data_IF_505895361600
#
_entry.id   IF_505895361600
#
_cell.length_a   1.000
_cell.length_b   1.000
_cell.length_c   1.000
_cell.angle_alpha   90.00
_cell.angle_beta   90.00
_cell.angle_gamma   90.00
#
_symmetry.space_group_name_H-M   'P 1'
#
loop_
_entity.id
_entity.type
_entity.pdbx_description
1 polymer ?
#
# COMPACT_ATOMS: atom_id res chain seq x y z
N UNK A 1 -27.01 0.48 4.30
CA UNK A 1 -26.28 2.11 4.21
C UNK A 1 -25.08 2.34 4.95
N UNK A 2 -24.03 3.19 4.62
CA UNK A 2 -23.03 3.42 4.96
C UNK A 2 -23.39 4.60 6.42
N UNK A 3 -22.72 4.24 7.20
CA UNK A 3 -22.71 5.05 8.31
C UNK A 3 -21.15 6.48 8.16
N UNK A 4 -21.37 7.93 7.95
CA UNK A 4 -20.38 9.00 7.74
C UNK A 4 -20.57 10.10 8.54
N UNK A 5 -19.35 10.27 9.50
CA UNK A 5 -19.62 11.67 9.93
C UNK A 5 -18.96 12.46 9.67
N UNK A 6 -19.23 13.65 9.78
CA UNK A 6 -18.54 14.75 9.28
C UNK A 6 -18.29 15.73 10.19
N UNK A 7 -17.02 15.69 11.05
CA UNK A 7 -16.89 17.26 12.14
C UNK A 7 -16.37 18.24 11.64
N UNK A 8 -16.80 19.24 12.13
CA UNK A 8 -16.09 20.85 11.55
C UNK A 8 -16.88 21.76 12.52
N UNK A 9 -16.10 22.95 12.93
CA UNK A 9 -16.61 23.99 14.01
C UNK A 9 -17.62 25.28 13.01
N UNK A 10 -17.16 25.10 11.62
CA UNK A 10 -17.66 25.80 11.11
C UNK A 10 -19.32 24.87 10.11
N UNK A 11 -20.06 25.46 10.83
CA UNK A 11 -22.17 24.78 10.28
C UNK A 11 -21.95 25.73 8.81
N UNK A 12 -21.27 26.48 8.01
CA UNK A 12 -21.62 26.12 6.84
C UNK A 12 -20.45 25.28 6.14
N UNK A 13 -19.73 24.90 6.33
CA UNK A 13 -19.11 23.67 5.86
C UNK A 13 -19.76 22.61 5.84
N UNK A 14 -20.31 22.08 7.15
CA UNK A 14 -20.90 21.39 7.30
C UNK A 14 -22.51 20.83 6.46
N UNK A 15 -23.36 22.12 6.62
CA UNK A 15 -24.60 22.40 5.51
C UNK A 15 -24.25 22.39 4.13
N UNK A 16 -22.72 22.89 3.77
CA UNK A 16 -22.35 22.56 2.46
C UNK A 16 -22.71 21.19 2.03
N UNK A 17 -21.79 20.97 3.08
CA UNK A 17 -21.60 18.82 2.90
C UNK A 17 -22.74 18.55 2.66
N UNK A 18 -23.96 18.91 3.49
CA UNK A 18 -25.24 17.83 3.83
C UNK A 18 -25.76 18.50 2.36
N UNK A 19 -25.96 19.58 1.60
CA UNK A 19 -26.74 19.87 0.73
C UNK A 19 -25.98 19.06 -0.23
N UNK A 20 -24.45 19.21 -0.54
CA UNK A 20 -23.95 17.77 -1.53
C UNK A 20 -24.15 16.65 -1.67
N UNK A 21 -24.22 16.50 -0.80
CA UNK A 21 -24.19 14.74 -0.78
C UNK A 21 -25.17 14.10 -0.35
N UNK A 22 -26.57 14.66 0.00
CA UNK A 22 -28.04 14.09 0.37
C UNK A 22 -28.11 13.09 -1.01
N UNK A 23 -27.89 13.97 -2.56
CA UNK A 23 -28.60 13.91 -3.16
C UNK A 23 -27.95 13.09 -4.18
N UNK A 24 -26.48 13.29 -3.84
CA UNK A 24 -24.89 11.87 -4.94
C UNK A 24 -25.27 10.95 -4.46
N UNK A 25 -25.33 10.43 -3.32
CA UNK A 25 -24.65 9.11 -2.70
C UNK A 25 -25.99 8.90 -1.76
N UNK A 26 -27.29 8.32 -2.46
CA UNK A 26 -28.59 7.79 -1.44
C UNK A 26 -28.07 6.39 0.06
N UNK A 27 -27.23 5.70 -0.71
CA UNK A 27 -26.68 4.60 -0.12
C UNK A 27 -25.36 5.29 1.45
N UNK A 28 -25.58 6.53 1.19
CA UNK A 28 -24.60 6.96 2.55
C UNK A 28 -25.72 7.28 3.94
N UNK A 29 -25.63 7.08 4.91
CA UNK A 29 -26.49 7.81 5.83
C UNK A 29 -25.43 9.17 6.95
N UNK A 30 -25.49 10.46 6.83
CA UNK A 30 -24.34 11.46 6.68
C UNK A 30 -24.55 11.76 8.28
N UNK A 31 -24.15 12.25 9.19
CA UNK A 31 -23.77 12.39 10.12
C UNK A 31 -23.41 13.95 10.47
N UNK A 32 -23.68 14.57 11.29
CA UNK A 32 -22.79 16.23 10.88
C UNK A 32 -22.96 16.16 12.62
N UNK A 33 -20.85 17.22 13.26
CA UNK A 33 -21.13 16.85 14.50
C UNK A 33 -20.29 18.55 14.33
N UNK A 34 -20.61 19.65 14.93
CA UNK A 34 -20.08 21.10 15.02
C UNK A 34 -19.08 21.19 15.85
N UNK A 35 -18.82 19.80 16.79
CA UNK A 35 -17.46 20.05 17.62
C UNK A 35 -16.90 18.22 18.02
N UNK A 36 -15.94 18.20 18.49
CA UNK A 36 -15.49 16.83 18.98
C UNK A 36 -15.89 16.12 19.87
N UNK A 37 -16.56 17.09 20.95
CA UNK A 37 -17.71 16.47 21.77
C UNK A 37 -19.06 16.07 21.70
N UNK A 38 -19.49 16.74 20.11
CA UNK A 38 -20.76 16.30 19.76
C UNK A 38 -20.54 15.10 18.72
N UNK A 39 -19.11 15.03 18.65
CA UNK A 39 -19.31 13.77 17.61
C UNK A 39 -19.04 12.57 18.49
N UNK A 40 -18.06 12.95 19.32
CA UNK A 40 -18.10 11.67 20.60
C UNK A 40 -19.53 11.33 21.07
N UNK A 41 -20.63 12.19 21.48
CA UNK A 41 -21.82 11.58 21.64
C UNK A 41 -22.39 11.06 20.99
N UNK A 42 -21.99 10.91 19.72
CA UNK A 42 -22.42 10.16 18.40
C UNK A 42 -22.10 8.76 18.44
N UNK A 43 -21.12 9.04 18.72
CA UNK A 43 -20.12 7.65 18.48
C UNK A 43 -20.52 6.86 19.53
N UNK A 44 -20.95 7.15 20.86
CA UNK A 44 -21.67 6.55 22.37
C UNK A 44 -22.70 5.46 21.55
N UNK A 45 -23.76 6.05 20.65
CA UNK A 45 -24.91 5.72 20.26
C UNK A 45 -24.94 5.16 19.41
N UNK A 46 -24.01 5.17 18.28
CA UNK A 46 -23.95 4.24 16.92
C UNK A 46 -22.30 4.15 16.76
N UNK A 47 -22.02 3.45 15.58
CA UNK A 47 -20.76 2.53 14.68
C UNK A 47 -20.69 3.57 13.80
N UNK A 48 -19.71 4.40 13.30
CA UNK A 48 -19.43 4.82 12.07
C UNK A 48 -18.85 4.21 11.31
N UNK A 49 -18.55 4.28 9.62
CA UNK A 49 -17.76 3.24 8.74
C UNK A 49 -16.50 4.47 8.61
N UNK A 50 -17.20 5.74 8.58
CA UNK A 50 -15.93 6.71 8.02
C UNK A 50 -16.44 8.02 8.67
N UNK A 51 -14.93 8.38 9.13
CA UNK A 51 -14.87 9.76 9.99
C UNK A 51 -14.08 10.76 9.54
N UNK A 52 -14.51 11.91 9.38
CA UNK A 52 -14.03 13.08 8.65
C UNK A 52 -13.91 14.19 9.27
N UNK A 53 -13.03 14.33 9.58
CA UNK A 53 -12.67 15.72 11.04
C UNK A 53 -11.80 16.76 10.52
N UNK A 54 -11.91 18.35 10.46
CA UNK A 54 -11.36 19.18 10.71
C UNK A 54 -9.98 19.01 11.43
N UNK A 55 -8.80 18.86 11.49
CA UNK A 55 -8.38 19.57 12.74
C UNK A 55 -7.78 20.55 13.73
N UNK A 56 -8.66 22.10 12.94
CA UNK A 56 -8.21 22.92 13.74
C UNK A 56 -9.86 23.06 14.33
N UNK A 57 -10.03 22.69 15.26
CA UNK A 57 -11.32 22.67 16.43
C UNK A 57 -10.95 22.89 17.61
N UNK A 58 -12.04 24.27 17.81
CA UNK A 58 -12.17 24.46 19.32
C UNK A 58 -12.24 23.53 20.51
N UNK A 59 -11.68 23.55 21.57
CA UNK A 59 -12.08 22.73 22.48
C UNK A 59 -11.47 21.43 22.40
N UNK A 60 -12.04 20.94 21.80
CA UNK A 60 -11.21 19.25 21.00
C UNK A 60 -10.83 19.25 19.65
N UNK A 61 -9.33 19.53 19.34
CA UNK A 61 -8.87 18.93 18.45
C UNK A 61 -9.49 17.88 17.39
N UNK A 62 -9.07 17.73 15.67
CA UNK A 62 -9.55 16.49 15.16
C UNK A 62 -8.27 15.34 15.91
N UNK A 63 -7.37 15.88 15.98
CA UNK A 63 -6.46 14.79 16.64
C UNK A 63 -6.52 14.27 17.86
N UNK A 64 -7.28 14.71 18.79
CA UNK A 64 -7.59 13.60 20.16
C UNK A 64 -9.23 13.47 19.75
N UNK A 65 -9.86 13.82 19.47
CA UNK A 65 -10.78 12.99 18.62
C UNK A 65 -10.93 12.03 18.01
N UNK A 66 -9.77 12.03 16.98
CA UNK A 66 -9.37 10.28 16.26
C UNK A 66 -8.66 9.53 17.31
N UNK A 67 -7.59 9.75 18.07
CA UNK A 67 -7.42 9.37 18.89
C UNK A 67 -8.33 8.64 19.99
N UNK A 68 -9.14 9.17 20.30
CA UNK A 68 -10.46 8.43 21.26
C UNK A 68 -11.03 7.49 20.68
N UNK A 69 -11.07 8.05 18.89
CA UNK A 69 -12.03 7.03 18.11
C UNK A 69 -11.54 6.23 17.48
N UNK A 70 -9.77 5.92 17.70
CA UNK A 70 -9.35 4.47 17.55
C UNK A 70 -9.90 3.66 18.61
N UNK A 71 -9.56 3.95 19.81
CA UNK A 71 -9.71 3.60 21.19
C UNK A 71 -11.09 2.55 21.02
N UNK A 72 -12.33 3.77 21.00
CA UNK A 72 -13.48 3.44 20.88
C UNK A 72 -14.30 2.73 19.55
N UNK A 73 -13.88 2.92 18.27
CA UNK A 73 -14.16 2.68 17.08
C UNK A 73 -13.25 2.35 15.89
N UNK A 74 -12.12 1.12 16.31
CA UNK A 74 -11.08 1.43 15.30
C UNK A 74 -11.48 0.66 13.88
N UNK A 75 -11.98 0.17 13.96
CA UNK A 75 -12.57 -0.26 12.40
C UNK A 75 -13.15 0.91 11.44
N UNK A 76 -13.30 2.03 12.44
CA UNK A 76 -13.93 3.33 11.67
C UNK A 76 -12.70 3.99 10.94
N UNK A 77 -13.04 4.07 9.39
CA UNK A 77 -11.89 4.42 8.68
C UNK A 77 -11.95 6.59 9.11
N UNK A 78 -10.53 6.78 9.59
CA UNK A 78 -10.22 8.21 10.40
C UNK A 78 -9.48 8.97 9.00
N UNK A 79 -10.43 9.62 8.66
CA UNK A 79 -9.90 10.94 7.48
C UNK A 79 -9.73 12.27 8.47
N UNK A 80 -8.45 13.19 7.90
CA UNK A 80 -8.35 14.57 8.18
C UNK A 80 -8.35 15.05 7.41
N UNK A 81 -8.78 16.09 7.37
CA UNK A 81 -8.61 17.63 6.72
C UNK A 81 -7.96 18.58 7.32
N UNK A 82 -6.66 19.08 6.71
CA UNK A 82 -5.61 19.75 6.92
C UNK A 82 -5.37 21.13 5.85
N UNK A 83 -5.31 22.56 6.45
CA UNK A 83 -4.43 23.40 5.86
C UNK A 83 -3.19 23.50 5.44
N UNK A 84 -2.86 24.33 4.85
CA UNK A 84 -1.48 24.63 4.59
C UNK A 84 -0.38 25.28 5.61
N UNK A 85 -0.96 25.71 6.84
CA UNK A 85 -0.61 26.32 8.22
C UNK A 85 -0.23 25.29 8.92
N UNK A 86 -0.72 23.77 8.99
CA UNK A 86 -0.19 22.82 9.94
C UNK A 86 0.49 21.63 10.07
N UNK A 87 1.70 22.34 9.42
CA UNK A 87 3.08 21.42 9.84
C UNK A 87 3.38 20.77 10.69
N UNK A 88 2.83 21.73 11.80
CA UNK A 88 3.36 20.93 13.22
C UNK A 88 2.13 20.03 13.95
N UNK A 89 0.96 20.44 13.51
CA UNK A 89 -0.19 19.51 14.16
C UNK A 89 0.16 18.51 13.23
N UNK A 90 0.32 18.08 11.84
CA UNK A 90 0.44 17.15 11.29
C UNK A 90 1.39 15.73 11.75
N UNK A 91 2.31 15.77 12.60
CA UNK A 91 3.10 15.23 13.34
C UNK A 91 2.64 14.62 14.25
N UNK A 92 1.26 14.64 14.94
CA UNK A 92 0.45 14.93 16.35
C UNK A 92 -0.42 14.03 15.61
N UNK A 93 -0.58 14.07 14.35
CA UNK A 93 -1.36 12.88 13.42
C UNK A 93 -1.30 11.46 12.98
N UNK A 94 0.21 11.72 12.84
CA UNK A 94 0.34 10.23 12.22
C UNK A 94 -0.19 9.35 14.08
N UNK A 95 -0.78 8.06 13.38
CA UNK A 95 -1.07 7.08 14.13
C UNK A 95 -2.75 7.20 14.45
N UNK A 96 -3.44 8.75 14.70
CA UNK A 96 -5.16 8.60 14.74
C UNK A 96 -5.77 8.63 13.54
N UNK A 97 -4.78 9.19 12.42
CA UNK A 97 -5.62 9.34 11.22
C UNK A 97 -5.35 7.97 10.21
N UNK A 98 -5.91 7.93 9.00
CA UNK A 98 -5.69 6.92 8.65
C UNK A 98 -5.26 7.64 7.03
N UNK A 99 -5.57 8.67 7.26
CA UNK A 99 -5.78 9.58 5.27
C UNK A 99 -6.12 10.83 5.77
N UNK A 100 -5.29 11.92 4.84
CA UNK A 100 -4.72 13.24 5.01
C UNK A 100 -5.85 14.01 3.58
N UNK A 101 -6.71 14.71 3.65
CA UNK A 101 -6.68 15.65 2.34
C UNK A 101 -6.45 16.97 2.34
N UNK A 102 -5.93 17.60 2.07
CA UNK A 102 -5.34 18.72 1.93
C UNK A 102 -6.53 19.87 1.66
N UNK A 103 -6.97 21.35 2.60
CA UNK A 103 -7.74 22.07 2.27
C UNK A 103 -7.08 22.98 1.51
N UNK A 104 -7.69 23.97 0.32
CA UNK A 104 -9.10 23.60 0.18
C UNK A 104 -9.42 22.22 -0.65
N UNK A 105 -10.09 21.29 -0.19
CA UNK A 105 -10.69 20.15 -0.51
C UNK A 105 -11.41 19.99 -1.40
N UNK A 106 -11.68 19.72 -2.85
CA UNK A 106 -12.78 19.54 -3.91
C UNK A 106 -13.89 18.42 -3.59
N UNK A 107 -14.73 18.48 -3.72
CA UNK A 107 -15.61 17.48 -3.35
C UNK A 107 -15.44 16.62 -4.06
N UNK A 108 -14.96 15.97 -5.34
CA UNK A 108 -14.84 14.22 -6.36
C UNK A 108 -13.80 14.07 -5.47
N UNK A 109 -12.23 14.71 -4.82
CA UNK A 109 -11.75 14.17 -4.07
C UNK A 109 -11.37 13.34 -2.93
N UNK A 110 -13.15 14.37 -2.01
CA UNK A 110 -13.21 13.94 -0.54
C UNK A 110 -14.36 12.80 -1.25
N UNK A 111 -15.07 12.50 -1.86
CA UNK A 111 -16.05 11.50 -2.36
C UNK A 111 -15.24 10.27 -2.62
N UNK A 112 -14.33 10.04 -3.33
CA UNK A 112 -13.73 9.16 -3.69
C UNK A 112 -13.04 8.66 -2.86
N UNK A 113 -12.02 9.30 -1.80
CA UNK A 113 -11.18 9.11 -0.94
C UNK A 113 -12.41 7.95 0.18
N UNK A 114 -13.92 8.62 0.12
CA UNK A 114 -15.05 8.08 1.52
C UNK A 114 -15.18 6.70 0.62
N UNK A 115 -15.46 6.94 -0.58
CA UNK A 115 -15.85 5.86 -1.29
C UNK A 115 -14.65 4.51 -1.28
N UNK A 116 -13.32 4.81 -1.65
CA UNK A 116 -12.33 3.99 -1.55
C UNK A 116 -12.26 2.93 -0.20
N UNK A 117 -12.66 3.76 0.75
CA UNK A 117 -12.18 3.36 2.14
C UNK A 117 -13.80 2.69 2.39
N UNK A 118 -14.84 2.73 1.55
CA UNK A 118 -16.23 1.83 2.01
C UNK A 118 -16.19 0.64 1.22
N UNK A 119 -14.91 0.82 -0.07
CA UNK A 119 -15.05 -0.45 -1.09
C UNK A 119 -13.90 -1.35 -0.49
N UNK A 120 -12.56 -0.72 0.22
CA UNK A 120 -11.72 -1.51 1.13
C UNK A 120 -12.74 -2.48 2.24
N UNK A 121 -13.62 -1.75 2.64
CA UNK A 121 -14.44 -2.54 4.29
C UNK A 121 -15.23 -3.73 3.37
N UNK A 122 -15.58 -3.87 2.01
CA UNK A 122 -15.94 -4.79 1.18
C UNK A 122 -14.87 -5.76 0.86
N UNK A 123 -13.44 -5.09 0.25
CA UNK A 123 -12.49 -6.36 0.43
C UNK A 123 -11.86 -7.01 1.52
N UNK A 124 -11.81 -6.67 2.79
CA UNK A 124 -11.22 -7.17 4.00
C UNK A 124 -12.97 -7.39 4.81
N UNK A 125 -13.74 -8.28 4.76
CA UNK A 125 -14.82 -8.46 5.18
C UNK A 125 -14.53 -8.93 7.13
N UNK A 126 -13.35 -9.47 6.76
CA UNK A 126 -13.15 -10.01 8.65
C UNK A 126 -12.92 -8.43 9.55
N UNK A 127 -14.30 -7.76 10.95
CA UNK A 127 -13.89 -7.06 10.92
C UNK A 127 -12.44 -6.63 12.13
N UNK A 128 -11.99 -8.17 12.62
CA UNK A 128 -10.89 -8.63 13.35
C UNK A 128 -9.58 -8.15 13.14
N UNK A 129 -9.68 -8.42 11.16
CA UNK A 129 -8.61 -8.26 10.50
C UNK A 129 -8.57 -6.95 10.16
N UNK A 130 -9.55 -6.27 10.19
CA UNK A 130 -9.61 -4.54 9.88
C UNK A 130 -9.08 -3.76 10.83
N UNK A 131 -9.65 -4.91 12.27
CA UNK A 131 -9.13 -3.82 13.28
C UNK A 131 -7.60 -4.04 13.40
N UNK A 132 -7.17 -5.31 13.50
CA UNK A 132 -5.78 -6.30 13.49
C UNK A 132 -4.98 -4.87 12.52
N UNK A 133 -5.67 -4.65 11.34
CA UNK A 133 -4.77 -3.54 10.86
C UNK A 133 -4.63 -1.85 11.12
N UNK A 134 -6.07 -1.53 11.43
CA UNK A 134 -6.18 0.00 12.05
C UNK A 134 -5.78 0.23 13.60
N UNK A 135 -5.22 -0.82 14.16
CA UNK A 135 -5.02 -0.84 15.65
C UNK A 135 -3.70 -1.39 16.25
N UNK A 136 -2.86 -1.92 15.01
CA UNK A 136 -1.72 -2.19 14.78
C UNK A 136 -0.49 -1.00 15.04
N UNK A 137 -0.04 -0.70 16.46
CA UNK A 137 0.97 0.13 17.05
C UNK A 137 2.12 1.18 15.85
N UNK A 138 1.96 0.09 14.79
CA UNK A 138 3.52 0.38 14.12
C UNK A 138 3.11 0.88 12.42
N UNK A 139 1.70 0.59 12.57
CA UNK A 139 1.05 0.39 11.06
C UNK A 139 0.01 1.24 10.78
N UNK A 140 -1.09 2.10 11.82
CA UNK A 140 -2.10 2.82 12.11
C UNK A 140 -1.53 3.59 11.04
N UNK A 141 -0.74 4.34 10.71
CA UNK A 141 -0.16 5.58 9.80
C UNK A 141 0.87 5.32 9.52
N UNK A 142 1.37 5.57 7.97
CA UNK A 142 2.47 5.03 6.92
C UNK A 142 3.42 6.27 8.29
N UNK A 143 4.73 6.04 7.70
CA UNK A 143 6.17 5.91 8.23
C UNK A 143 6.30 7.53 7.98
N UNK A 144 7.16 8.14 9.08
CA UNK A 144 7.04 9.85 8.62
C UNK A 144 7.98 10.27 7.35
N UNK A 145 8.50 9.40 7.21
CA UNK A 145 9.81 10.08 5.65
C UNK A 145 8.66 9.09 4.69
N UNK A 146 8.42 8.88 4.65
CA UNK A 146 6.47 8.80 3.59
C UNK A 146 5.67 9.75 3.85
N UNK A 147 5.42 10.35 4.85
CA UNK A 147 4.80 11.36 5.22
C UNK A 147 5.00 12.68 4.28
N UNK A 148 6.70 13.07 5.15
CA UNK A 148 7.24 14.03 4.38
C UNK A 148 7.26 14.02 2.76
N UNK A 149 7.66 12.82 2.43
CA UNK A 149 7.84 12.63 0.55
C UNK A 149 6.23 13.32 0.20
N UNK A 150 5.06 12.68 0.60
CA UNK A 150 3.43 12.79 -0.05
C UNK A 150 3.52 14.30 0.03
N UNK A 151 4.11 14.79 1.61
CA UNK A 151 3.86 16.54 1.59
C UNK A 151 4.93 17.14 0.72
N UNK A 152 5.96 16.63 0.54
CA UNK A 152 6.62 17.49 -0.58
C UNK A 152 6.42 17.22 -2.08
N UNK A 153 5.48 16.18 -2.21
CA UNK A 153 5.29 15.42 -3.23
C UNK A 153 3.90 16.69 -4.11
N UNK A 154 2.95 17.09 -3.03
CA UNK A 154 2.10 17.54 -2.92
C UNK A 154 2.45 19.37 -3.38
N UNK A 155 3.11 19.94 -3.27
CA UNK A 155 3.86 21.10 -3.48
C UNK A 155 3.83 21.30 -4.86
N UNK A 156 2.90 22.31 -5.76
CA UNK A 156 2.94 22.21 -6.73
C UNK A 156 4.79 22.91 -7.52
N UNK A 157 4.91 23.12 -6.53
CA UNK A 157 6.65 24.40 -6.40
C UNK A 157 7.96 23.33 -6.34
N UNK A 158 7.86 22.17 -5.91
CA UNK A 158 8.42 21.35 -5.62
C UNK A 158 9.48 21.07 -6.14
N UNK A 159 10.78 20.90 -5.34
CA UNK A 159 12.17 20.40 -6.13
C UNK A 159 13.16 19.41 -5.97
N UNK A 160 13.37 19.00 -6.55
CA UNK A 160 14.07 17.71 -6.06
C UNK A 160 15.59 17.82 -5.15
N UNK A 161 15.88 18.39 -5.24
CA UNK A 161 16.86 19.13 -4.15
C UNK A 161 15.76 18.64 -2.42
N UNK A 162 14.45 19.62 -2.30
CA UNK A 162 13.70 19.13 -1.10
C UNK A 162 13.23 17.65 -1.10
N UNK A 163 13.15 16.88 -1.97
CA UNK A 163 12.92 15.30 -2.00
C UNK A 163 14.36 14.59 -2.05
N UNK A 164 15.46 15.19 -2.18
CA UNK A 164 16.98 14.41 -1.75
C UNK A 164 17.16 14.92 -0.51
N UNK A 165 16.85 15.85 -0.05
CA UNK A 165 17.53 16.14 1.23
C UNK A 165 16.12 15.18 2.34
N UNK A 166 14.96 14.98 2.14
CA UNK A 166 14.13 13.78 2.48
C UNK A 166 14.72 12.52 2.52
N UNK A 167 15.14 12.20 1.65
CA UNK A 167 15.73 11.04 1.21
C UNK A 167 17.33 10.86 2.08
N UNK A 168 17.72 11.30 2.10
CA UNK A 168 19.15 11.65 2.76
C UNK A 168 19.32 12.41 4.17
N UNK A 169 17.77 12.17 4.66
CA UNK A 169 17.74 12.17 6.23
C UNK A 169 17.69 11.11 6.69
N UNK A 170 17.42 10.03 5.98
CA UNK A 170 17.32 8.80 6.36
C UNK A 170 18.30 7.50 5.72
N UNK A 171 19.38 7.03 6.46
CA UNK A 171 19.90 6.17 5.89
C UNK A 171 19.55 4.98 5.13
N UNK A 172 18.50 4.62 5.65
CA UNK A 172 17.97 2.94 4.96
C UNK A 172 17.57 3.22 3.63
N UNK A 173 16.43 4.56 3.62
CA UNK A 173 15.83 4.41 2.73
C UNK A 173 16.98 4.86 1.65
N UNK A 174 17.87 5.80 1.90
CA UNK A 174 18.98 6.10 0.96
C UNK A 174 19.72 4.66 0.67
N UNK A 175 20.16 4.10 1.33
CA UNK A 175 20.88 3.22 1.17
C UNK A 175 20.24 1.95 0.56
N UNK A 176 18.37 1.74 0.93
CA UNK A 176 17.27 1.12 -0.68
C UNK A 176 17.36 1.68 -1.89
N UNK A 177 17.25 3.12 -1.68
CA UNK A 177 17.33 3.97 -2.87
C UNK A 177 18.51 3.87 -3.77
N UNK A 178 19.76 3.97 -2.89
CA UNK A 178 21.11 4.08 -4.27
C UNK A 178 21.01 1.88 -4.29
N UNK A 179 20.64 0.70 -3.59
CA UNK A 179 20.46 -0.31 -3.96
C UNK A 179 19.82 -0.49 -5.63
N UNK A 180 18.67 -0.06 -5.23
CA UNK A 180 17.66 -0.08 -5.92
C UNK A 180 17.49 0.50 -7.30
N UNK A 181 18.42 1.59 -7.77
CA UNK A 181 18.81 2.46 -8.84
C UNK A 181 19.86 1.81 -9.32
N UNK A 182 21.01 0.70 -8.99
CA UNK A 182 22.47 -0.17 -9.08
C UNK A 182 21.41 -1.57 -9.53
N UNK A 183 20.05 -1.51 -9.37
CA UNK A 183 19.42 -3.31 -9.49
C UNK A 183 19.47 -3.00 -11.37
N UNK A 184 18.94 -4.12 -11.55
CA UNK A 184 18.59 -4.21 -13.55
C UNK A 184 17.95 -3.34 -13.92
N UNK A 185 16.68 -3.07 -13.69
CA UNK A 185 15.99 -2.37 -14.38
C UNK A 185 16.19 -1.11 -14.46
N UNK A 186 17.29 0.24 -14.06
CA UNK A 186 17.76 0.99 -14.42
C UNK A 186 18.96 1.39 -15.66
N UNK A 187 19.53 -0.30 -15.84
CA UNK A 187 20.31 -0.36 -16.63
C UNK A 187 21.66 0.64 -16.94
N UNK A 188 21.77 1.35 -15.47
CA UNK A 188 22.88 1.90 -15.44
C UNK A 188 24.75 1.93 -15.96
N UNK A 189 25.15 2.36 -17.03
CA UNK A 189 26.48 2.31 -17.84
C UNK A 189 26.94 1.92 -16.66
N UNK A 190 26.66 3.30 -15.36
CA UNK A 190 27.67 3.28 -14.34
C UNK A 190 27.20 3.61 -13.17
N UNK A 191 27.86 3.13 -12.34
CA UNK A 191 26.98 2.81 -10.62
C UNK A 191 26.43 4.20 -9.97
N UNK A 192 25.20 4.48 -9.56
CA UNK A 192 24.96 5.34 -9.11
C UNK A 192 25.16 5.78 -7.78
N UNK A 193 25.94 7.05 -7.46
CA UNK A 193 26.32 7.38 -5.80
C UNK A 193 25.40 8.30 -5.30
N UNK A 194 24.89 9.28 -6.12
CA UNK A 194 24.07 10.55 -5.79
C UNK A 194 22.43 9.80 -5.50
N UNK A 195 22.38 10.22 -4.40
CA UNK A 195 20.72 10.20 -4.37
C UNK A 195 20.01 11.31 -5.17
N UNK A 196 20.30 12.07 -4.89
CA UNK A 196 19.84 13.15 -6.20
C UNK A 196 19.23 12.57 -7.42
N UNK A 197 20.72 11.61 -8.16
CA UNK A 197 20.60 11.05 -9.15
C UNK A 197 19.40 9.96 -9.11
N UNK A 198 19.79 9.41 -8.37
CA UNK A 198 18.69 8.10 -7.89
C UNK A 198 17.31 8.31 -7.96
N UNK A 199 16.85 9.15 -7.19
CA UNK A 199 15.72 10.07 -6.98
C UNK A 199 15.07 10.28 -8.20
N UNK A 200 15.82 10.84 -9.12
CA UNK A 200 15.47 11.30 -10.59
C UNK A 200 15.08 10.55 -11.66
N UNK A 201 15.73 9.08 -11.30
CA UNK A 201 15.32 7.68 -11.84
C UNK A 201 14.59 6.58 -11.58
N UNK A 202 13.99 6.77 -10.20
CA UNK A 202 13.14 5.91 -9.35
C UNK A 202 11.83 6.78 -9.87
N UNK A 203 11.68 7.53 -9.92
CA UNK A 203 10.29 8.42 -9.55
C UNK A 203 9.78 8.60 -8.52
N UNK A 204 8.47 9.55 -8.33
CA UNK A 204 7.74 9.49 -7.14
C UNK A 204 7.23 8.54 -6.70
N UNK A 205 6.66 7.66 -7.84
CA UNK A 205 5.72 6.38 -6.90
C UNK A 205 6.83 5.53 -5.94
N UNK A 206 7.66 4.99 -7.05
CA UNK A 206 8.68 4.25 -6.30
C UNK A 206 9.51 4.47 -4.88
N UNK A 207 9.79 6.11 -5.04
CA UNK A 207 9.96 6.53 -3.48
C UNK A 207 9.24 6.23 -2.45
N UNK A 208 8.04 6.99 -2.79
CA UNK A 208 7.23 6.77 -1.45
C UNK A 208 6.84 5.21 -1.06
N UNK A 209 6.67 4.34 -2.11
CA UNK A 209 6.58 2.91 -1.96
C UNK A 209 8.16 2.28 -1.14
N UNK A 210 9.00 2.47 -1.25
CA UNK A 210 10.34 2.54 -0.21
C UNK A 210 10.05 2.65 0.79
N UNK A 211 10.23 4.11 0.76
CA UNK A 211 9.72 5.02 2.12
C UNK A 211 9.04 4.33 3.10
N UNK A 212 8.12 3.67 2.52
CA UNK A 212 6.83 2.77 3.47
C UNK A 212 7.09 1.88 3.82
N UNK A 213 7.72 0.59 2.74
CA UNK A 213 8.23 -0.26 3.01
C UNK A 213 9.59 -0.80 3.56
N UNK A 214 10.96 0.37 3.75
CA UNK A 214 11.45 0.76 4.42
C UNK A 214 11.15 0.99 6.13
N UNK A 215 10.20 1.99 6.43
CA UNK A 215 9.46 2.24 7.46
C UNK A 215 8.92 1.54 8.00
N UNK A 216 8.09 0.21 7.62
CA UNK A 216 7.55 -0.46 8.61
C UNK A 216 8.37 -1.33 8.54
N UNK A 217 9.67 -1.88 7.24
CA UNK A 217 10.03 -3.05 8.02
C UNK A 217 10.99 -2.67 9.27
N UNK A 218 11.51 -1.17 9.32
CA UNK A 218 12.15 -0.61 10.91
C UNK A 218 11.57 -0.88 12.09
N UNK A 219 10.56 -1.05 11.69
CA UNK A 219 9.40 -1.28 12.74
C UNK A 219 8.65 -2.40 13.32
N UNK A 220 9.30 -3.48 12.62
CA UNK A 220 9.07 -4.81 13.04
C UNK A 220 9.88 -5.38 14.29
N UNK A 221 9.42 -5.26 15.42
CA UNK A 221 10.20 -5.93 16.66
C UNK A 221 10.21 -7.11 17.16
N UNK A 222 9.80 -7.89 16.15
CA UNK A 222 9.62 -10.15 16.15
C UNK A 222 10.70 -10.36 15.93
N UNK A 223 11.00 -11.81 16.50
CA UNK A 223 12.24 -12.71 16.64
C UNK A 223 13.11 -12.85 15.59
N UNK A 224 14.22 -12.98 15.26
CA UNK A 224 15.40 -12.60 14.39
C UNK A 224 14.97 -13.67 13.50
N UNK A 225 14.62 -14.89 13.37
CA UNK A 225 14.75 -15.89 12.40
C UNK A 225 13.37 -14.99 11.32
N UNK A 226 12.09 -14.29 11.93
CA UNK A 226 10.89 -13.62 11.31
C UNK A 226 11.65 -12.37 10.85
N UNK A 227 12.26 -11.49 10.93
CA UNK A 227 13.17 -10.81 10.79
C UNK A 227 13.99 -11.35 9.32
N UNK A 228 14.63 -12.24 9.35
CA UNK A 228 15.26 -12.73 8.48
C UNK A 228 14.62 -13.08 7.12
N UNK A 229 13.31 -13.83 7.52
CA UNK A 229 12.39 -13.81 7.04
C UNK A 229 11.84 -12.68 6.10
N UNK A 230 11.53 -11.95 6.58
CA UNK A 230 11.03 -10.45 6.08
C UNK A 230 11.85 -9.80 5.11
N UNK A 231 13.71 -10.09 5.82
CA UNK A 231 14.31 -9.85 4.36
C UNK A 231 14.47 -10.05 3.49
N UNK A 232 14.27 -11.42 3.24
CA UNK A 232 14.18 -12.49 2.45
C UNK A 232 12.76 -11.67 1.02
N UNK A 233 11.77 -11.93 2.11
CA UNK A 233 10.68 -11.40 1.21
C UNK A 233 10.58 -9.91 0.59
N UNK A 234 11.53 -9.10 1.58
CA UNK A 234 11.72 -7.92 1.24
C UNK A 234 12.26 -7.58 -0.49
N UNK A 235 13.73 -8.61 -0.39
CA UNK A 235 14.42 -8.63 -1.52
C UNK A 235 13.59 -8.62 -3.03
N UNK A 236 12.72 -10.20 -2.41
CA UNK A 236 12.13 -11.19 -3.43
C UNK A 236 11.01 -10.39 -4.27
N UNK A 237 10.47 -9.00 -2.89
CA UNK A 237 8.96 -8.19 -3.52
C UNK A 237 9.73 -6.87 -4.51
N UNK A 238 11.08 -6.43 -4.28
CA UNK A 238 11.97 -5.71 -5.44
C UNK A 238 12.41 -6.27 -6.77
N UNK A 239 12.46 -7.30 -6.46
CA UNK A 239 12.84 -8.38 -7.76
C UNK A 239 11.29 -8.29 -8.68
N UNK A 240 10.91 -8.58 -7.91
CA UNK A 240 9.28 -8.76 -8.78
C UNK A 240 9.08 -7.64 -9.39
N UNK A 241 9.21 -6.66 -8.60
CA UNK A 241 8.60 -5.12 -9.28
C UNK A 241 9.37 -5.05 -10.19
N UNK A 242 10.66 -5.12 -10.30
CA UNK A 242 11.49 -4.68 -11.33
C UNK A 242 11.19 -5.97 -12.69
N UNK A 243 11.16 -7.21 -11.99
CA UNK A 243 10.89 -7.84 -13.05
C UNK A 243 9.48 -7.62 -13.94
N UNK A 244 8.56 -7.29 -13.20
CA UNK A 244 7.05 -6.67 -13.78
C UNK A 244 7.81 -5.41 -14.53
N UNK A 245 8.19 -4.63 -14.12
CA UNK A 245 8.32 -3.23 -14.62
C UNK A 245 8.68 -3.54 -16.50
N UNK A 246 10.16 -4.30 -15.81
CA UNK A 246 10.87 -4.63 -17.49
C UNK A 246 9.69 -5.77 -18.19
N UNK A 247 9.02 -6.34 -18.07
CA UNK A 247 8.09 -7.28 -18.27
C UNK A 247 6.38 -5.68 -18.91
N UNK A 248 6.40 -5.03 -18.57
CA UNK A 248 5.35 -3.84 -18.79
C UNK A 248 6.07 -3.57 -19.72
N UNK A 249 7.45 -2.61 -19.75
CA UNK A 249 8.22 -2.24 -20.66
C UNK A 249 8.38 -2.37 -22.27
N UNK A 250 9.04 -4.49 -21.76
CA UNK A 250 8.59 -5.32 -22.98
C UNK A 250 7.51 -5.03 -23.90
N UNK A 251 6.29 -5.19 -23.20
CA UNK A 251 5.05 -4.93 -23.71
C UNK A 251 4.43 -3.79 -24.28
N UNK A 252 5.58 -2.57 -24.05
CA UNK A 252 4.80 -1.31 -24.65
C UNK A 252 3.80 -1.22 -23.74
N UNK A 253 3.38 -1.07 -22.37
CA UNK A 253 2.34 -0.14 -21.61
C UNK A 253 3.08 1.43 -21.48
N UNK A 254 1.96 2.04 -21.30
CA UNK A 254 1.75 3.19 -21.15
C UNK A 254 3.10 3.29 -20.20
N UNK A 255 3.69 4.89 -20.30
CA UNK A 255 4.81 4.68 -19.56
C UNK A 255 4.50 5.34 -17.93
N UNK A 256 3.63 5.74 -17.97
CA UNK A 256 2.77 6.20 -16.46
C UNK A 256 2.55 4.58 -15.86
N UNK A 257 2.11 3.76 -16.36
CA UNK A 257 2.40 2.76 -16.12
C UNK A 257 3.36 1.74 -15.76
N UNK A 258 4.00 1.74 -16.25
CA UNK A 258 5.46 1.31 -16.24
C UNK A 258 6.22 1.96 -15.09
N UNK A 259 6.66 3.14 -14.83
CA UNK A 259 6.84 3.65 -13.59
C UNK A 259 6.03 3.48 -12.15
N UNK A 260 4.97 2.78 -12.23
CA UNK A 260 3.94 2.33 -11.08
C UNK A 260 4.29 1.17 -10.53
N UNK A 261 4.76 0.33 -12.10
CA UNK A 261 4.81 -1.35 -11.83
C UNK A 261 6.06 -1.33 -10.32
N UNK A 262 6.85 -0.84 -10.52
CA UNK A 262 7.83 -1.34 -9.30
C UNK A 262 7.46 -1.06 -8.25
N UNK A 263 6.64 -0.60 -7.71
CA UNK A 263 6.12 0.42 -6.29
C UNK A 263 4.82 -0.97 -6.04
N UNK A 264 3.99 -1.29 -7.21
CA UNK A 264 3.20 -2.20 -6.86
C UNK A 264 3.88 -3.83 -6.52
N UNK A 265 4.73 -4.11 -6.66
CA UNK A 265 5.88 -5.11 -6.65
C UNK A 265 6.13 -5.22 -5.23
N UNK A 266 6.80 -4.27 -5.32
CA UNK A 266 7.15 -3.69 -3.54
C UNK A 266 6.10 -3.96 -2.21
N UNK A 267 4.87 -3.82 -2.92
CA UNK A 267 3.85 -3.63 -2.30
C UNK A 267 3.36 -4.77 -1.44
N UNK A 268 3.27 -5.41 -2.89
CA UNK A 268 2.56 -6.66 -3.05
C UNK A 268 2.43 -7.83 -1.87
N UNK A 269 3.14 -7.43 -1.31
CA UNK A 269 3.55 -8.32 0.48
C UNK A 269 3.48 -7.82 1.40
N UNK A 270 3.03 -6.66 1.27
CA UNK A 270 3.08 -5.68 2.21
C UNK A 270 1.98 -6.44 3.54
N UNK A 271 1.31 -6.76 2.78
CA UNK A 271 0.14 -7.62 4.14
C UNK A 271 0.70 -8.46 5.06
N UNK A 272 1.73 -9.29 4.35
CA UNK A 272 2.26 -10.22 5.60
C UNK A 272 3.32 -9.56 6.73
N UNK A 273 3.78 -8.61 6.40
CA UNK A 273 4.06 -8.23 7.37
C UNK A 273 3.51 -7.73 8.44
N UNK A 274 2.28 -7.31 8.31
CA UNK A 274 0.81 -7.38 9.18
C UNK A 274 0.36 -8.70 10.25
N UNK A 275 0.98 -10.09 8.84
CA UNK A 275 0.60 -11.39 9.91
C UNK A 275 1.69 -11.33 10.24
N UNK A 276 2.82 -10.95 10.37
CA UNK A 276 4.15 -11.38 11.49
C UNK A 276 4.03 -10.99 12.51
N UNK A 277 3.95 -9.83 12.22
CA UNK A 277 3.69 -8.82 13.36
C UNK A 277 3.04 -8.85 14.50
N UNK A 278 1.81 -9.16 13.99
CA UNK A 278 0.57 -9.58 14.89
C UNK A 278 -0.21 -10.83 15.52
N UNK A 279 0.59 -11.94 14.15
CA UNK A 279 0.00 -13.63 14.23
C UNK A 279 0.99 -14.42 14.12
N UNK A 280 1.88 -14.20 14.24
CA UNK A 280 3.46 -15.03 14.49
C UNK A 280 3.05 -16.52 14.57
N UNK A 281 3.00 -16.88 15.00
CA UNK A 281 2.56 -18.68 15.51
C UNK A 281 1.84 -19.20 14.70
N UNK A 282 0.32 -18.25 14.13
CA UNK A 282 -0.21 -18.62 12.91
C UNK A 282 -0.12 -18.48 11.48
N UNK A 283 0.93 -17.58 11.36
CA UNK A 283 1.44 -17.21 10.38
C UNK A 283 2.79 -18.63 10.03
N UNK A 284 3.77 -18.75 11.04
CA UNK A 284 4.38 -20.14 10.74
C UNK A 284 3.29 -21.54 10.88
N UNK A 285 2.30 -21.52 11.29
CA UNK A 285 1.82 -22.73 11.43
C UNK A 285 1.27 -22.71 9.29
N UNK A 286 0.68 -21.95 8.83
CA UNK A 286 0.72 -21.55 7.51
C UNK A 286 1.98 -21.86 6.95
N UNK A 287 2.86 -21.83 6.90
CA UNK A 287 4.32 -21.69 6.14
C UNK A 287 4.48 -23.24 6.32
N UNK A 288 4.17 -24.17 7.66
CA UNK A 288 4.20 -25.51 7.72
C UNK A 288 2.98 -26.29 6.85
N UNK A 289 2.06 -25.69 6.75
CA UNK A 289 1.22 -26.41 6.00
C UNK A 289 1.64 -26.26 4.37
N UNK A 290 1.72 -24.92 3.80
CA UNK A 290 2.47 -24.73 2.47
C UNK A 290 3.28 -26.14 1.91
N UNK A 291 4.60 -26.37 3.11
CA UNK A 291 5.34 -27.40 2.60
C UNK A 291 5.11 -28.67 2.95
N UNK A 292 4.31 -28.83 3.81
CA UNK A 292 3.54 -30.06 3.77
C UNK A 292 2.40 -30.88 2.99
N UNK A 293 1.29 -30.04 2.77
CA UNK A 293 0.33 -30.11 2.01
C UNK A 293 0.36 -29.96 0.36
N UNK A 294 1.48 -29.10 0.00
CA UNK A 294 1.58 -28.12 -1.38
C UNK A 294 0.51 -27.35 -1.82
N UNK A 295 -0.53 -26.93 -0.91
CA UNK A 295 -1.14 -25.79 -1.39
C UNK A 295 -0.76 -24.53 -1.36
N UNK A 296 -1.11 -23.08 -2.18
CA UNK A 296 -0.86 -22.37 -2.28
C UNK A 296 -0.70 -20.99 -0.99
N UNK A 297 0.33 -20.20 -0.98
CA UNK A 297 -0.05 -19.67 0.19
C UNK A 297 -1.25 -18.90 0.66
N UNK A 298 -1.46 -18.47 -0.64
CA UNK A 298 -2.98 -17.50 -0.40
C UNK A 298 -3.91 -18.31 -0.29
N UNK A 299 -4.38 -19.78 -0.62
CA UNK A 299 -5.11 -20.58 0.32
C UNK A 299 -5.11 -21.19 1.49
N UNK A 300 -3.87 -21.21 1.92
CA UNK A 300 -3.40 -21.74 3.58
C UNK A 300 -3.75 -20.46 4.03
N UNK A 301 -3.09 -19.43 3.81
CA UNK A 301 -3.58 -18.02 4.51
C UNK A 301 -5.49 -17.69 4.48
N UNK A 302 -6.16 -17.55 3.70
CA UNK A 302 -7.38 -17.45 3.79
C UNK A 302 -8.31 -19.38 4.52
N UNK A 303 -7.71 -20.22 4.35
CA UNK A 303 -8.06 -20.73 5.14
C UNK A 303 -7.80 -20.33 7.07
N UNK A 304 -6.98 -19.89 7.23
CA UNK A 304 -6.42 -19.88 8.52
C UNK A 304 -7.26 -18.32 9.64
N UNK A 305 -7.31 -17.81 7.99
CA UNK A 305 -7.46 -16.09 8.81
C UNK A 305 -8.65 -15.59 8.39
N UNK A 306 -8.97 -15.89 6.99
CA UNK A 306 -10.44 -16.06 6.37
C UNK A 306 -10.04 -14.42 5.56
N UNK A 307 -8.59 -14.46 5.37
CA UNK A 307 -8.45 -13.30 4.16
C UNK A 307 -6.85 -13.96 4.15
N UNK A 308 -6.65 -13.21 2.54
CA UNK A 308 -5.17 -13.46 2.49
C UNK A 308 -4.11 -12.81 2.70
N UNK A 309 -2.94 -12.12 2.05
CA UNK A 309 -2.04 -11.31 2.49
C UNK A 309 -2.26 -10.09 1.82
N UNK A 310 -2.79 -10.44 0.00
CA UNK A 310 -3.01 -9.57 -0.68
C UNK A 310 -4.38 -8.69 -0.53
N UNK A 311 -5.41 -9.49 0.62
CA UNK A 311 -6.72 -8.34 0.58
C UNK A 311 -5.79 -7.88 1.80
N UNK A 312 -5.47 -7.96 3.07
CA UNK A 312 -4.33 -7.29 3.98
C UNK A 312 -3.99 -6.38 3.55
N UNK A 313 -2.89 -6.63 2.77
CA UNK A 313 -2.10 -5.40 2.23
C UNK A 313 -3.04 -4.42 1.40
N UNK A 314 -3.24 -4.56 0.47
CA UNK A 314 -4.31 -3.46 -0.24
C UNK A 314 -5.50 -2.97 0.32
N UNK A 315 -5.98 -3.46 1.88
CA UNK A 315 -6.98 -2.35 2.79
C UNK A 315 -6.20 -1.67 3.44
N UNK A 316 -4.65 -2.33 3.98
CA UNK A 316 -3.98 -1.02 4.42
C UNK A 316 -2.96 -0.03 3.60
N UNK A 317 -2.97 -0.35 1.94
CA UNK A 317 -2.59 0.95 1.28
C UNK A 317 -4.08 1.69 1.01
N UNK A 318 -5.07 1.24 0.73
CA UNK A 318 -6.22 2.04 0.89
C UNK A 318 -6.60 2.70 2.00
N UNK A 319 -6.30 2.46 3.36
CA UNK A 319 -5.95 3.24 5.09
C UNK A 319 -5.47 4.62 4.98
N UNK A 320 -4.05 4.15 3.21
CA UNK A 320 -3.34 5.22 3.17
C UNK A 320 -3.58 6.38 2.49
N UNK A 321 -4.73 5.88 1.04
CA UNK A 321 -5.21 6.80 0.25
C UNK A 321 -4.37 6.18 -1.02
N UNK A 322 -3.50 5.02 -0.83
CA UNK A 322 -3.27 4.87 -2.41
C UNK A 322 -4.56 4.65 -3.65
N UNK A 323 -3.52 5.20 -4.75
CA UNK A 323 -4.75 5.14 -5.99
C UNK A 323 -5.33 3.82 -6.16
N UNK A 324 -6.83 3.51 -6.58
CA UNK A 324 -7.43 2.11 -7.14
C UNK A 324 -6.46 1.60 -7.47
N UNK A 325 -5.71 1.86 -8.70
CA UNK A 325 -5.00 1.03 -9.58
C UNK A 325 -3.81 0.06 -9.06
N UNK A 326 -3.22 0.72 -7.71
CA UNK A 326 -2.17 0.32 -7.10
C UNK A 326 -2.87 -0.69 -6.28
N UNK A 327 -4.17 -0.22 -5.47
CA UNK A 327 -4.86 -1.39 -4.62
C UNK A 327 -5.39 -2.63 -5.22
N UNK A 328 -5.78 -2.39 -6.39
CA UNK A 328 -6.34 -3.88 -7.36
C UNK A 328 -5.15 -4.17 -7.57
N UNK A 329 -4.38 -4.23 -8.02
CA UNK A 329 -3.32 -5.02 -8.29
C UNK A 329 -2.68 -5.52 -7.27
N UNK A 330 -2.35 -4.69 -5.86
CA UNK A 330 -2.02 -5.77 -4.57
C UNK A 330 -2.76 -6.40 -4.57
N UNK A 331 -4.38 -6.39 -4.44
CA UNK A 331 -5.43 -7.01 -3.83
C UNK A 331 -5.74 -8.79 -4.50
N UNK A 332 -5.44 -8.09 -5.88
CA UNK A 332 -6.00 -9.07 -6.89
C UNK A 332 -4.60 -10.03 -7.91
N UNK A 333 -3.04 -9.46 -7.25
CA UNK A 333 -1.91 -10.21 -7.52
C UNK A 333 -1.88 -11.76 -7.93
N UNK A 334 -2.55 -12.70 -6.67
CA UNK A 334 -2.17 -14.09 -7.22
C UNK A 334 -3.64 -14.46 -8.02
N UNK A 335 -4.87 -13.69 -8.51
CA UNK A 335 -6.01 -14.08 -9.11
C UNK A 335 -6.09 -13.18 -9.89
N UNK A 336 -5.35 -12.67 -11.02
CA UNK A 336 -5.99 -11.79 -11.66
C UNK A 336 -7.21 -11.92 -12.37
N UNK A 337 -7.57 -12.63 -12.63
CA UNK A 337 -8.79 -13.38 -13.37
C UNK A 337 -10.04 -12.84 -12.56
N UNK A 338 -10.26 -12.38 -11.94
CA UNK A 338 -11.12 -11.99 -10.67
C UNK A 338 -11.13 -10.46 -11.34
N UNK A 339 -10.72 -9.69 -11.87
CA UNK A 339 -11.31 -8.25 -12.43
C UNK A 339 -11.02 -8.45 -13.83
N UNK A 340 -12.30 -8.01 -14.23
CA UNK A 340 -12.93 -8.21 -15.51
C UNK A 340 -11.56 -7.29 -16.28
N UNK A 341 -10.83 -7.92 -17.44
CA UNK A 341 -10.24 -7.21 -18.23
C UNK A 341 -9.66 -7.64 -19.63
N UNK A 342 -9.33 -7.44 -20.61
CA UNK A 342 -9.32 -7.97 -22.11
C UNK A 342 -7.97 -7.39 -22.61
N UNK A 343 -6.80 -6.47 -21.70
CA UNK A 343 -5.66 -6.32 -22.47
C UNK A 343 -4.73 -6.90 -21.19
N UNK A 344 -3.58 -6.27 -21.48
CA UNK A 344 -2.21 -6.50 -20.03
C UNK A 344 -2.26 -5.37 -19.57
N UNK A 345 -2.33 -5.38 -17.97
CA UNK A 345 -2.27 -4.04 -16.88
C UNK A 345 -1.11 -4.40 -16.23
N UNK A 346 -0.82 -3.60 -15.57
CA UNK A 346 0.22 -3.60 -14.09
C UNK A 346 0.11 -5.19 -13.36
N UNK A 347 -1.40 -5.07 -13.18
CA UNK A 347 -1.80 -6.75 -12.46
C UNK A 347 -1.22 -7.78 -13.06
N UNK A 348 -1.51 -7.77 -14.27
CA UNK A 348 -0.94 -8.45 -15.55
C UNK A 348 0.48 -9.15 -15.25
N UNK A 349 1.45 -8.09 -15.44
CA UNK A 349 2.65 -8.31 -15.02
C UNK A 349 3.37 -8.30 -13.91
N UNK A 350 2.66 -7.73 -13.10
CA UNK A 350 2.71 -8.69 -11.05
C UNK A 350 2.62 -9.80 -11.14
N UNK A 351 1.30 -10.38 -11.94
CA UNK A 351 0.93 -11.58 -11.58
C UNK A 351 2.06 -12.71 -12.30
N UNK A 352 2.84 -12.58 -13.58
CA UNK A 352 3.26 -12.93 -14.53
C UNK A 352 5.14 -12.97 -13.36
N UNK A 353 5.60 -11.86 -13.17
CA UNK A 353 6.65 -11.66 -12.72
C UNK A 353 6.62 -12.73 -11.27
N UNK A 354 5.98 -12.65 -10.38
CA UNK A 354 6.27 -13.83 -9.61
C UNK A 354 6.21 -14.88 -9.48
N UNK A 355 5.59 -15.55 -10.85
CA UNK A 355 5.60 -16.70 -10.82
C UNK A 355 6.68 -17.03 -11.47
N UNK A 356 7.81 -16.31 -12.16
CA UNK A 356 8.52 -16.50 -13.57
C UNK A 356 9.54 -16.30 -12.58
N UNK A 357 9.83 -15.23 -11.13
CA UNK A 357 10.87 -14.67 -10.42
C UNK A 357 10.84 -16.56 -9.39
N UNK A 358 10.10 -16.83 -9.17
CA UNK A 358 9.45 -18.55 -8.04
C UNK A 358 10.37 -19.60 -9.26
N UNK A 359 9.83 -19.33 -9.90
CA UNK A 359 10.58 -20.46 -11.07
C UNK A 359 12.01 -20.18 -11.39
N UNK A 360 12.78 -18.91 -11.38
CA UNK A 360 14.08 -18.66 -11.40
C UNK A 360 14.71 -19.26 -9.99
N UNK A 361 14.30 -19.11 -8.90
CA UNK A 361 14.46 -19.53 -8.04
C UNK A 361 14.87 -20.95 -7.43
N UNK A 362 13.47 -21.48 -7.54
CA UNK A 362 13.29 -22.83 -7.64
C UNK A 362 14.43 -23.70 -8.53
N UNK A 363 14.50 -23.22 -9.73
CA UNK A 363 15.59 -23.87 -10.71
C UNK A 363 17.01 -23.65 -10.27
N UNK A 364 16.91 -22.39 -9.67
CA UNK A 364 18.83 -22.45 -9.00
C UNK A 364 18.45 -23.11 -7.57
N UNK A 365 17.55 -23.32 -6.85
CA UNK A 365 17.29 -24.39 -5.76
C UNK A 365 17.42 -25.79 -6.16
N UNK A 366 17.90 -26.28 -7.57
CA UNK A 366 18.07 -27.55 -8.11
C UNK A 366 16.31 -28.61 -7.75
N UNK A 367 15.43 -27.43 -7.63
CA UNK A 367 13.74 -28.00 -7.37
C UNK A 367 13.09 -28.28 -8.69
N UNK A 368 12.12 -28.99 -8.46
CA UNK A 368 11.04 -29.29 -9.53
C UNK A 368 10.67 -28.11 -9.88
N UNK A 369 10.78 -27.69 -10.90
CA UNK A 369 9.77 -26.44 -11.76
C UNK A 369 8.56 -26.92 -12.18
N UNK A 370 7.39 -27.11 -11.38
CA UNK A 370 6.03 -26.88 -12.18
C UNK A 370 5.73 -25.59 -11.90
N UNK A 371 5.17 -24.93 -13.26
CA UNK A 371 4.38 -23.60 -13.43
C UNK A 371 3.23 -23.71 -13.22
N UNK A 372 2.88 -22.54 -12.33
CA UNK A 372 1.64 -22.36 -11.43
C UNK A 372 1.26 -21.05 -12.59
N UNK A 373 1.36 -20.73 -13.80
CA UNK A 373 0.75 -19.64 -14.36
C UNK A 373 -0.44 -20.03 -15.06
N UNK A 374 -1.43 -19.40 -15.05
CA UNK A 374 -3.25 -19.86 -16.16
C UNK A 374 -2.65 -19.64 -17.45
N UNK A 375 -2.58 -20.37 -17.81
CA UNK A 375 -2.22 -20.15 -19.37
C UNK A 375 -3.28 -20.09 -19.83
N UNK A 376 -4.75 -20.47 -19.20
CA UNK A 376 -5.88 -20.15 -20.35
C UNK A 376 -6.18 -18.91 -19.84
N UNK A 377 -6.33 -17.81 -19.10
CA UNK A 377 -6.10 -16.51 -18.50
C UNK A 377 -5.14 -15.74 -19.42
N UNK A 378 -3.85 -16.28 -19.89
CA UNK A 378 -2.79 -15.77 -20.92
C UNK A 378 -3.37 -15.78 -22.04
N UNK A 379 -3.84 -16.64 -22.51
CA UNK A 379 -4.86 -16.93 -23.97
C UNK A 379 -5.69 -16.25 -23.83
N UNK A 380 -6.51 -15.41 -23.09
CA UNK A 380 -7.61 -14.91 -23.19
C UNK A 380 -7.24 -12.98 -23.28
N UNK A 381 -6.27 -12.93 -22.62
CA UNK A 381 -5.56 -11.93 -23.32
C UNK A 381 -4.85 -11.69 -24.11
N UNK A 382 -4.31 -12.49 -24.86
CA UNK A 382 -3.76 -12.72 -25.98
C UNK A 382 -2.20 -12.92 -25.64
N UNK A 383 -1.45 -13.13 -24.61
CA UNK A 383 -0.30 -13.60 -24.13
C UNK A 383 0.53 -14.62 -23.96
N UNK A 384 -0.45 -15.37 -24.01
CA UNK A 384 0.40 -16.98 -23.92
C UNK A 384 1.39 -17.09 -24.59
N UNK A 385 1.91 -16.85 -25.41
CA UNK A 385 2.98 -17.13 -26.38
C UNK A 385 4.49 -16.14 -25.84
N UNK A 386 4.03 -15.24 -24.58
CA UNK A 386 5.06 -14.03 -24.50
C UNK A 386 6.08 -14.92 -23.03
N UNK A 387 5.55 -16.21 -22.73
CA UNK A 387 6.03 -16.75 -21.57
C UNK A 387 7.43 -16.88 -21.61
N UNK A 388 8.11 -17.12 -22.66
CA UNK A 388 9.26 -17.55 -22.92
C UNK A 388 10.18 -16.33 -22.51
N UNK A 389 9.72 -15.39 -23.65
CA UNK A 389 10.69 -13.89 -23.24
C UNK A 389 10.57 -13.46 -21.87
N UNK A 390 9.27 -13.37 -21.42
CA UNK A 390 9.37 -13.03 -20.38
C UNK A 390 10.32 -13.86 -18.93
N UNK A 391 10.28 -15.37 -19.03
CA UNK A 391 10.89 -16.09 -18.28
C UNK A 391 12.16 -15.53 -18.45
N UNK A 392 13.11 -14.95 -19.78
CA UNK A 392 14.20 -14.55 -19.64
C UNK A 392 14.62 -13.25 -19.38
N UNK A 393 13.41 -12.41 -19.59
CA UNK A 393 13.61 -11.24 -18.52
C UNK A 393 13.89 -11.50 -17.14
N UNK A 394 12.74 -12.61 -16.86
CA UNK A 394 13.57 -12.83 -15.10
C UNK A 394 14.68 -13.52 -14.61
N UNK A 395 14.96 -14.47 -15.30
CA UNK A 395 16.49 -14.80 -15.41
C UNK A 395 17.60 -14.14 -15.28
N UNK A 396 17.83 -12.46 -16.04
CA UNK A 396 18.70 -11.54 -16.16
C UNK A 396 18.37 -10.74 -15.26
N UNK A 397 17.08 -10.84 -13.78
CA UNK A 397 17.03 -9.69 -13.27
C UNK A 397 17.68 -10.33 -11.56
N UNK A 398 17.13 -11.62 -11.79
CA UNK A 398 17.35 -12.83 -10.86
C UNK A 398 19.30 -13.07 -10.29
N UNK A 399 19.81 -13.14 -11.65
CA UNK A 399 21.10 -13.37 -11.71
C UNK A 399 22.14 -11.97 -11.26
N UNK A 400 21.32 -10.37 -11.55
CA UNK A 400 22.15 -9.21 -11.06
C UNK A 400 21.77 -8.97 -10.00
N UNK A 401 20.66 -9.51 -9.17
CA UNK A 401 20.47 -9.28 -7.46
C UNK A 401 21.38 -10.16 -7.10
N UNK A 402 21.52 -11.17 -7.36
CA UNK A 402 22.53 -12.18 -6.75
C UNK A 402 23.99 -11.57 -6.72
N UNK A 403 24.39 -10.62 -7.84
CA UNK A 403 25.78 -10.11 -7.58
C UNK A 403 25.69 -8.51 -6.68
N UNK A 404 24.56 -8.22 -5.92
CA UNK A 404 23.70 -6.92 -5.72
C UNK A 404 23.71 -7.33 -3.81
N UNK A 405 23.29 -8.71 -3.73
CA UNK A 405 22.92 -9.24 -2.44
C UNK A 405 24.39 -9.75 -1.84
N UNK A 406 25.55 -10.69 -2.56
CA UNK A 406 26.74 -11.42 -1.71
C UNK A 406 27.94 -9.76 -1.64
N UNK A 407 27.71 -9.38 -2.37
CA UNK A 407 28.49 -7.45 -1.61
C UNK A 407 28.30 -7.11 -0.74
#
# INVERSE_FOLDING_TARGET
MHQILFVDDDANILNGLRRRLRGARPQWNLHFANSGAEALELAEKQDFDVIVSDIQMPGMDGVTLLETMQKTQPDAVRIILTGHADNASYLRTIGPAHQFLSKPCDNETLIESIENALGLRQLLRSPELRTLVADSKSLASPPDTYMRLETAFADPNYSLDTISKIVESDIALTTEVLKLTNSSYFAVTQNVSSVGHAVRMLGMETLKALALFVGLYRGFDGPANQAANLKRLCHRSQQIGVTAALIAEYERLPREICHAVPSIGMLSHIGTLILYTNRSDEMQAVVERVEKEGISIDQAENEQFGAGHAEIGAYLLGLWGFPAPVIQAVAYHHRPMDLPHQEMTALTAIYVAQHLTREVADRDAGMSIESSIDTDYLTRIGKHGRLEEWANIAAIVSEKYRELTDS
#
